data_IF_626524247231
#
_entry.id   IF_626524247231
#
_cell.length_a   1.000
_cell.length_b   1.000
_cell.length_c   1.000
_cell.angle_alpha   90.00
_cell.angle_beta   90.00
_cell.angle_gamma   90.00
#
_symmetry.space_group_name_H-M   'P 1'
#
loop_
_entity.id
_entity.type
_entity.pdbx_description
1 polymer ?
#
# COMPACT_ATOMS: atom_id res chain seq x y z
N UNK A 1 -20.07 14.08 63.90
CA UNK A 1 -19.34 13.42 63.10
C UNK A 1 -20.24 12.90 61.74
N UNK A 2 -21.41 12.20 61.66
CA UNK A 2 -22.28 11.78 60.52
C UNK A 2 -22.18 12.84 59.94
N UNK A 3 -22.11 13.66 59.50
CA UNK A 3 -22.35 15.05 58.91
C UNK A 3 -21.22 15.29 57.99
N UNK A 4 -19.97 15.24 58.66
CA UNK A 4 -18.60 15.18 58.16
C UNK A 4 -18.31 14.47 57.03
N UNK A 5 -18.96 13.24 57.55
CA UNK A 5 -18.66 11.70 56.33
C UNK A 5 -19.31 11.77 55.43
N UNK A 6 -20.77 12.14 55.58
CA UNK A 6 -21.36 12.38 54.46
C UNK A 6 -21.20 13.30 53.17
N UNK A 7 -20.46 14.40 53.67
CA UNK A 7 -20.19 15.90 52.77
C UNK A 7 -19.10 15.39 52.14
N UNK A 8 -18.02 14.63 52.84
CA UNK A 8 -17.31 13.60 51.90
C UNK A 8 -17.00 13.11 50.85
N UNK A 9 -18.54 12.18 51.16
CA UNK A 9 -18.67 10.58 50.42
C UNK A 9 -19.24 11.53 49.23
N UNK A 10 -20.41 12.43 49.37
CA UNK A 10 -20.96 13.02 48.46
C UNK A 10 -19.95 14.16 47.11
N UNK A 11 -18.99 14.18 48.08
CA UNK A 11 -18.08 15.27 46.80
C UNK A 11 -17.37 14.40 46.42
N UNK A 12 -16.34 13.59 47.32
CA UNK A 12 -14.92 12.88 46.30
C UNK A 12 -15.81 11.70 45.87
N UNK A 13 -16.50 10.88 46.25
CA UNK A 13 -17.24 9.65 45.33
C UNK A 13 -17.45 10.26 43.90
N UNK A 14 -18.13 11.07 43.15
CA UNK A 14 -18.46 11.74 41.64
C UNK A 14 -16.85 12.32 41.41
N UNK A 15 -16.03 12.92 42.09
CA UNK A 15 -15.01 13.23 42.07
C UNK A 15 -14.35 12.07 41.09
N UNK A 16 -14.08 11.24 41.99
CA UNK A 16 -13.68 10.14 41.93
C UNK A 16 -13.90 9.62 40.60
N UNK A 17 -15.46 8.91 40.27
CA UNK A 17 -16.00 8.90 38.94
C UNK A 17 -15.61 9.71 37.68
N UNK A 18 -15.81 10.59 37.96
CA UNK A 18 -15.78 11.61 36.66
C UNK A 18 -14.53 11.54 36.66
N UNK A 19 -13.27 11.60 37.22
CA UNK A 19 -11.84 11.48 36.97
C UNK A 19 -11.44 9.99 36.40
N UNK A 20 -11.96 8.61 36.92
CA UNK A 20 -12.26 7.51 36.36
C UNK A 20 -12.60 7.65 34.53
N UNK A 21 -13.84 7.94 34.58
CA UNK A 21 -14.45 8.26 33.19
C UNK A 21 -13.67 9.27 32.26
N UNK A 22 -13.13 10.26 32.51
CA UNK A 22 -11.90 10.75 31.76
C UNK A 22 -11.24 10.26 31.39
N UNK A 23 -10.52 8.99 32.65
CA UNK A 23 -8.97 8.66 31.70
C UNK A 23 -9.57 7.53 30.91
N UNK A 24 -10.64 6.88 31.43
CA UNK A 24 -11.42 5.70 30.75
C UNK A 24 -11.91 6.42 28.97
N UNK A 25 -12.21 7.64 28.87
CA UNK A 25 -12.74 8.20 27.46
C UNK A 25 -10.80 8.49 27.01
N UNK A 26 -10.24 9.04 27.57
CA UNK A 26 -8.84 9.37 26.77
C UNK A 26 -8.36 7.92 26.78
N UNK A 27 -7.65 7.49 27.35
CA UNK A 27 -7.61 5.40 26.93
C UNK A 27 -8.03 4.82 25.70
N UNK A 28 -9.24 5.36 25.52
CA UNK A 28 -10.55 4.61 24.32
C UNK A 28 -10.32 5.18 23.15
N UNK A 29 -10.22 7.10 23.18
CA UNK A 29 -9.49 7.93 22.12
C UNK A 29 -8.44 7.74 21.84
N UNK A 30 -7.08 6.91 22.47
CA UNK A 30 -5.79 6.43 22.25
C UNK A 30 -5.85 5.32 21.73
N UNK A 31 -6.24 4.33 21.94
CA UNK A 31 -6.74 2.78 21.32
C UNK A 31 -7.26 3.15 20.12
N UNK A 32 -8.46 3.54 19.66
CA UNK A 32 -9.22 3.86 18.69
C UNK A 32 -8.43 4.38 17.53
N UNK A 33 -7.66 5.67 17.70
CA UNK A 33 -6.17 6.06 17.09
C UNK A 33 -5.34 5.51 16.59
N UNK A 34 -4.95 4.33 17.86
CA UNK A 34 -3.74 3.54 17.37
C UNK A 34 -4.33 2.73 16.28
N UNK A 35 -5.54 1.62 16.94
CA UNK A 35 -6.15 0.91 15.36
C UNK A 35 -6.59 0.84 14.28
N UNK A 36 -7.07 2.95 14.71
CA UNK A 36 -7.04 3.28 13.33
C UNK A 36 -5.98 3.74 12.12
N UNK A 37 -5.05 3.81 13.36
CA UNK A 37 -3.70 4.06 12.17
C UNK A 37 -3.24 3.09 11.58
N UNK A 38 -2.79 1.80 12.75
CA UNK A 38 -2.59 0.53 12.12
C UNK A 38 -3.46 0.12 10.93
N UNK A 39 -4.79 -0.17 11.11
CA UNK A 39 -5.77 -0.06 9.67
C UNK A 39 -5.20 0.60 8.56
N UNK A 40 -5.05 1.27 8.64
CA UNK A 40 -4.85 2.38 7.75
C UNK A 40 -3.05 1.56 6.31
N UNK A 41 -2.63 1.54 7.76
CA UNK A 41 -0.91 1.11 7.53
C UNK A 41 -1.43 -0.39 6.77
N UNK A 42 -2.16 -1.41 7.21
CA UNK A 42 -2.49 -2.89 6.65
C UNK A 42 -3.00 -2.92 5.53
N UNK A 43 -3.89 -1.91 5.35
CA UNK A 43 -4.71 -1.86 3.85
C UNK A 43 -4.06 -1.34 3.03
N UNK A 44 -3.24 -0.55 3.01
CA UNK A 44 -2.04 0.25 2.39
C UNK A 44 -0.94 -0.54 1.90
N UNK A 45 -0.99 -1.42 2.72
CA UNK A 45 0.26 -2.35 1.95
C UNK A 45 0.01 -3.34 1.30
N UNK A 46 -1.39 -3.81 1.09
CA UNK A 46 -2.06 -4.83 0.01
C UNK A 46 -2.47 -4.41 -1.53
N UNK A 47 -2.75 -2.73 -1.17
CA UNK A 47 -3.25 -1.97 -1.96
C UNK A 47 -3.09 -2.03 -3.74
N UNK A 48 -1.41 -2.18 -4.17
CA UNK A 48 -1.46 -2.01 -5.05
C UNK A 48 -1.19 -3.45 -5.74
N UNK A 49 -0.87 -4.39 -5.30
CA UNK A 49 -0.92 -5.40 -6.03
C UNK A 49 -2.87 -6.14 -6.30
N UNK A 50 -3.61 -5.83 -5.50
CA UNK A 50 -4.95 -6.01 -6.05
C UNK A 50 -5.82 -5.04 -7.01
N UNK A 51 -4.98 -3.67 -7.01
CA UNK A 51 -5.48 -2.91 -7.85
C UNK A 51 -4.70 -3.74 -9.60
N UNK A 52 -3.40 -4.11 -9.41
CA UNK A 52 -2.79 -5.17 -10.36
C UNK A 52 -3.84 -6.16 -11.13
N UNK A 53 -4.07 -7.04 -9.54
CA UNK A 53 -4.81 -7.86 -10.09
C UNK A 53 -6.12 -7.55 -11.09
N UNK A 54 -6.79 -6.60 -10.43
CA UNK A 54 -8.25 -6.16 -11.08
C UNK A 54 -7.85 -5.55 -12.67
N UNK A 55 -6.71 -4.95 -13.11
CA UNK A 55 -6.40 -5.09 -14.56
C UNK A 55 -6.84 -5.81 -15.32
N UNK A 56 -6.40 -7.66 -15.00
CA UNK A 56 -6.39 -8.79 -15.40
C UNK A 56 -4.88 -9.13 -15.55
N UNK A 57 -3.68 -8.17 -15.08
CA UNK A 57 -2.82 -8.34 -15.99
C UNK A 57 -1.90 -9.60 -14.75
N UNK A 58 -0.95 -10.71 -15.54
CA UNK A 58 -0.69 -12.11 -14.50
C UNK A 58 0.62 -11.35 -14.12
N UNK A 59 1.67 -11.74 -13.17
CA UNK A 59 2.78 -11.53 -13.11
C UNK A 59 3.94 -12.33 -13.71
N UNK A 60 4.99 -12.45 -14.62
CA UNK A 60 5.60 -12.66 -15.35
C UNK A 60 7.38 -12.78 -14.71
N UNK A 61 7.55 -13.65 -14.60
CA UNK A 61 9.08 -14.32 -14.39
C UNK A 61 10.06 -13.85 -15.22
N UNK A 62 10.91 -14.07 -15.22
CA UNK A 62 12.24 -14.18 -16.42
C UNK A 62 12.30 -15.42 -17.25
N UNK A 63 11.80 -16.12 -17.33
CA UNK A 63 11.07 -17.39 -18.10
C UNK A 63 9.80 -17.49 -19.02
N UNK A 64 8.94 -16.72 -18.62
CA UNK A 64 8.09 -16.76 -19.06
C UNK A 64 7.78 -15.53 -20.30
N UNK A 65 8.90 -14.08 -19.63
CA UNK A 65 9.14 -13.33 -21.10
C UNK A 65 10.45 -12.85 -20.51
N UNK A 66 11.38 -13.30 -21.38
CA UNK A 66 12.68 -13.26 -21.19
C UNK A 66 13.21 -11.66 -22.03
N UNK A 67 12.33 -11.73 -22.92
CA UNK A 67 12.79 -10.08 -23.96
C UNK A 67 12.13 -9.32 -23.20
N UNK A 68 11.13 -8.89 -22.29
CA UNK A 68 10.82 -7.84 -21.00
C UNK A 68 12.10 -7.83 -19.83
N UNK A 69 12.07 -8.89 -19.63
CA UNK A 69 12.69 -8.84 -18.31
C UNK A 69 14.41 -8.20 -18.69
N UNK A 70 14.83 -8.61 -19.96
CA UNK A 70 16.25 -8.41 -20.18
C UNK A 70 16.35 -7.14 -20.56
N UNK A 71 15.47 -6.15 -21.35
CA UNK A 71 15.22 -4.82 -21.76
C UNK A 71 15.19 -3.97 -20.30
N UNK A 72 14.35 -4.46 -19.49
CA UNK A 72 13.92 -3.75 -18.29
C UNK A 72 15.17 -3.77 -17.23
N UNK A 73 15.76 -5.14 -17.40
CA UNK A 73 17.31 -5.16 -16.77
C UNK A 73 17.87 -4.20 -16.77
N UNK A 74 18.06 -4.01 -18.43
CA UNK A 74 19.26 -2.48 -18.82
C UNK A 74 19.02 -1.52 -18.58
N UNK A 75 17.45 -1.22 -18.73
CA UNK A 75 17.28 0.23 -18.22
C UNK A 75 17.06 0.45 -16.81
N UNK A 76 17.06 -0.46 -15.99
CA UNK A 76 16.88 0.00 -14.76
C UNK A 76 18.49 0.11 -14.39
N UNK A 77 19.73 -0.76 -14.49
CA UNK A 77 20.78 -1.21 -14.48
C UNK A 77 21.85 0.76 -14.80
N UNK A 78 20.74 1.04 -15.90
CA UNK A 78 21.80 2.18 -16.72
C UNK A 78 20.99 3.47 -15.71
N UNK A 79 19.36 3.07 -15.45
CA UNK A 79 19.01 4.08 -14.27
C UNK A 79 18.99 4.82 -13.27
N UNK A 80 20.19 3.26 -12.72
CA UNK A 80 20.30 2.89 -11.15
C UNK A 80 18.98 2.89 -10.18
N UNK A 81 18.01 2.49 -10.68
CA UNK A 81 16.61 2.21 -10.05
C UNK A 81 16.30 0.43 -9.78
N UNK A 82 15.69 -0.02 -8.28
CA UNK A 82 15.57 -1.16 -7.68
C UNK A 82 14.44 -1.78 -9.00
N UNK A 83 14.36 -3.20 -8.98
CA UNK A 83 13.89 -4.32 -9.96
C UNK A 83 12.72 -3.77 -9.66
N UNK A 84 11.23 -3.50 -11.04
CA UNK A 84 10.36 -3.15 -10.77
C UNK A 84 9.48 -4.90 -10.94
N UNK A 85 8.97 -5.02 -10.60
CA UNK A 85 7.51 -6.33 -10.83
C UNK A 85 7.22 -6.31 -12.06
N UNK A 86 7.11 -7.07 -13.06
CA UNK A 86 6.87 -7.59 -14.22
C UNK A 86 5.06 -7.89 -14.33
N UNK A 87 4.51 -7.58 -15.40
CA UNK A 87 3.06 -7.76 -15.08
C UNK A 87 2.50 -7.67 -16.46
N UNK A 88 2.22 -8.89 -17.27
CA UNK A 88 1.67 -8.82 -18.69
C UNK A 88 0.09 -8.87 -19.08
N UNK A 89 -0.55 -7.87 -19.92
CA UNK A 89 -1.88 -8.54 -20.01
C UNK A 89 -2.32 -9.00 -21.73
N UNK A 90 -3.02 -10.23 -21.56
CA UNK A 90 -3.67 -10.54 -22.66
C UNK A 90 -4.55 -9.25 -23.70
N UNK A 91 -3.59 -8.53 -24.00
CA UNK A 91 -4.80 -7.30 -24.83
C UNK A 91 -4.06 -7.22 -25.89
N UNK A 92 -4.90 -7.28 -27.48
CA UNK A 92 -3.67 -6.71 -28.71
C UNK A 92 -3.30 -5.49 -28.71
N UNK A 93 -4.26 -4.40 -27.75
CA UNK A 93 -3.46 -2.65 -27.91
C UNK A 93 -2.76 -2.99 -27.52
N UNK A 94 -2.11 -1.52 -27.96
CA UNK A 94 -0.40 -1.34 -27.97
C UNK A 94 -0.92 -0.25 -26.44
N UNK A 95 -0.38 -0.81 -25.49
CA UNK A 95 -0.29 -0.01 -23.88
C UNK A 95 0.96 -0.43 -22.67
N UNK A 96 0.74 0.33 -21.99
CA UNK A 96 1.69 0.10 -21.07
C UNK A 96 1.41 1.36 -19.86
N UNK A 97 1.49 0.78 -18.19
CA UNK A 97 1.53 1.31 -16.97
C UNK A 97 2.35 1.16 -16.25
N UNK A 98 2.95 2.01 -15.54
CA UNK A 98 4.20 2.05 -14.61
C UNK A 98 3.25 2.22 -13.38
N UNK A 99 3.49 1.47 -12.54
CA UNK A 99 2.75 2.25 -11.10
C UNK A 99 3.51 1.72 -9.58
N UNK A 100 4.09 3.11 -8.89
CA UNK A 100 4.80 2.92 -7.81
C UNK A 100 4.43 3.52 -6.90
N UNK A 101 4.74 2.66 -5.69
CA UNK A 101 4.36 3.48 -3.98
C UNK A 101 5.67 4.20 -3.75
N UNK A 102 6.76 3.65 -4.03
CA UNK A 102 8.21 4.34 -3.37
C UNK A 102 9.30 3.27 -4.62
N UNK A 103 10.03 3.93 -3.89
CA UNK A 103 11.67 3.10 -4.99
C UNK A 103 11.23 1.40 -5.31
N UNK A 104 11.28 1.44 -4.12
CA UNK A 104 11.33 -0.81 -3.84
C UNK A 104 10.06 -0.67 -3.91
N UNK A 105 9.01 -0.50 -4.16
CA UNK A 105 7.86 -0.96 -4.63
C UNK A 105 7.06 -0.50 -6.20
N UNK A 106 7.87 -0.98 -6.83
CA UNK A 106 6.95 -0.73 -8.15
C UNK A 106 6.78 -1.97 -9.65
N UNK A 107 6.27 -1.57 -9.99
CA UNK A 107 5.61 -2.25 -11.15
C UNK A 107 5.62 -1.60 -12.63
N UNK A 108 5.51 -2.88 -13.45
CA UNK A 108 5.56 -2.74 -14.70
C UNK A 108 4.36 -3.18 -15.29
N UNK A 109 3.16 -2.84 -15.71
CA UNK A 109 2.06 -3.57 -16.81
C UNK A 109 2.41 -3.80 -18.25
N UNK A 110 2.53 -4.19 -18.74
CA UNK A 110 2.38 -4.24 -20.18
C UNK A 110 1.47 -5.19 -20.98
N UNK A 111 0.88 -4.56 -22.27
CA UNK A 111 0.26 -5.25 -22.83
C UNK A 111 0.59 -6.28 -24.04
N UNK A 112 0.46 -7.29 -24.92
CA UNK A 112 0.75 -7.82 -25.47
C UNK A 112 1.14 -7.49 -26.80
N UNK A 113 -0.07 -6.65 -27.06
CA UNK A 113 0.01 -5.74 -28.09
C UNK A 113 1.02 -5.10 -28.41
N UNK A 114 1.21 -4.12 -27.04
CA UNK A 114 2.81 -3.62 -26.99
C UNK A 114 4.33 -4.59 -27.52
N UNK A 115 4.69 -5.52 -26.67
CA UNK A 115 5.34 -6.00 -27.22
C UNK A 115 5.69 -6.88 -28.15
N UNK A 116 4.38 -7.60 -28.91
CA UNK A 116 4.75 -8.10 -30.52
C UNK A 116 4.42 -6.78 -31.30
N UNK A 117 4.05 -5.58 -30.74
CA UNK A 117 4.28 -4.67 -31.86
C UNK A 117 5.61 -3.90 -32.34
N UNK A 118 5.99 -3.88 -31.24
CA UNK A 118 7.08 -2.81 -31.34
C UNK A 118 8.29 -3.15 -31.51
N UNK A 119 9.27 -2.82 -31.83
CA UNK A 119 10.95 -3.22 -32.22
C UNK A 119 11.17 -3.02 -30.62
N UNK A 120 12.20 -3.62 -30.66
CA UNK A 120 13.38 -3.47 -28.90
C UNK A 120 13.66 -1.90 -28.78
N UNK A 121 14.43 -1.42 -29.44
CA UNK A 121 14.32 0.62 -29.67
C UNK A 121 13.08 1.12 -29.61
N UNK A 122 11.94 0.42 -29.83
CA UNK A 122 10.95 1.66 -29.39
C UNK A 122 10.15 1.18 -28.08
N UNK A 123 10.10 -0.09 -27.89
CA UNK A 123 10.41 -0.47 -26.98
C UNK A 123 10.94 0.46 -25.54
N UNK A 124 12.46 0.00 -25.63
CA UNK A 124 13.33 1.31 -24.92
C UNK A 124 12.75 2.54 -24.83
N UNK A 125 12.12 2.99 -25.62
CA UNK A 125 12.06 4.50 -25.25
C UNK A 125 10.46 4.92 -24.93
N UNK A 126 9.89 3.87 -25.23
CA UNK A 126 8.52 3.62 -23.92
C UNK A 126 8.52 3.09 -23.16
N UNK A 127 9.65 2.36 -23.04
CA UNK A 127 9.56 1.92 -20.99
C UNK A 127 10.82 2.54 -20.49
#
# INVERSE_FOLDING_TARGET
MAVATVALVVLVLPAALLLRSVVAVLVAVLVALALGAAAVRLVGRGSASVALAATGARPVGADDEPRLHNLVDGLRVAMGVPEPSLWVVEDPSPNVLAVARNADESALVVTRGLLDGLTRVELEAVL
#
